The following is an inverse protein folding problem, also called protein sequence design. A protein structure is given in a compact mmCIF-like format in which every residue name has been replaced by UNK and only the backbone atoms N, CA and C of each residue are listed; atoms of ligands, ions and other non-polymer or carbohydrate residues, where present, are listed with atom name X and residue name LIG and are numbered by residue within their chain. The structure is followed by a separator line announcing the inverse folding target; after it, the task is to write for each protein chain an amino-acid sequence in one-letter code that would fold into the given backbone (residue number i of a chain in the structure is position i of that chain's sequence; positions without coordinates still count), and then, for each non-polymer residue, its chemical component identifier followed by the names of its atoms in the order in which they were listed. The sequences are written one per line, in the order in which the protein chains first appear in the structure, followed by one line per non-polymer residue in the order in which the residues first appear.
data_IF_990052620861
#
_entry.id   IF_990052620861
#
_cell.length_a   1.000
_cell.length_b   1.000
_cell.length_c   1.000
_cell.angle_alpha   90.00
_cell.angle_beta   90.00
_cell.angle_gamma   90.00
#
_symmetry.space_group_name_H-M   'P 1'
#
loop_
_entity.id
_entity.type
_entity.pdbx_description
1 polymer ?
#
# COMPACT_ATOMS: atom_id res chain seq x y z
N UNK A 1 17.88 -2.27 -49.62
CA UNK A 1 17.28 -1.23 -49.09
C UNK A 1 15.86 -2.09 -47.70
N UNK A 2 15.05 -3.01 -48.65
CA UNK A 2 14.30 -4.11 -48.21
C UNK A 2 15.14 -4.62 -46.82
N UNK A 3 15.30 -5.17 -46.93
CA UNK A 3 16.01 -6.55 -45.91
C UNK A 3 16.39 -5.68 -44.75
N UNK A 4 16.76 -4.71 -44.55
CA UNK A 4 17.12 -4.05 -42.73
C UNK A 4 15.60 -3.45 -42.48
N UNK A 5 14.79 -3.14 -43.02
CA UNK A 5 13.08 -2.80 -42.67
C UNK A 5 12.41 -4.12 -42.45
N UNK A 6 12.36 -4.98 -42.98
CA UNK A 6 12.46 -6.71 -42.24
C UNK A 6 13.36 -7.29 -41.32
N UNK A 7 13.82 -6.88 -40.79
CA UNK A 7 14.94 -7.25 -39.53
C UNK A 7 14.24 -6.35 -38.33
N UNK A 8 14.20 -4.97 -38.53
CA UNK A 8 13.23 -4.26 -37.31
C UNK A 8 12.19 -4.57 -37.44
N UNK A 9 11.20 -5.15 -38.16
CA UNK A 9 9.96 -5.59 -38.67
C UNK A 9 10.09 -6.61 -37.50
N UNK A 10 10.60 -7.54 -37.44
CA UNK A 10 11.17 -8.90 -36.61
C UNK A 10 11.12 -8.51 -35.40
N UNK A 11 12.37 -7.74 -34.85
CA UNK A 11 12.70 -7.42 -33.60
C UNK A 11 11.50 -6.62 -33.04
N UNK A 12 11.18 -6.11 -33.46
CA UNK A 12 9.98 -4.84 -32.64
C UNK A 12 8.26 -6.06 -32.42
N UNK A 13 8.57 -7.24 -33.08
CA UNK A 13 7.52 -8.07 -32.66
C UNK A 13 8.23 -8.94 -31.51
N UNK A 14 9.21 -9.17 -31.16
CA UNK A 14 9.80 -10.15 -29.93
C UNK A 14 9.77 -9.03 -28.57
N UNK A 15 9.94 -8.20 -29.04
CA UNK A 15 10.23 -6.84 -27.63
C UNK A 15 8.75 -6.55 -27.11
N UNK A 16 7.86 -6.55 -28.38
CA UNK A 16 6.56 -6.60 -27.48
C UNK A 16 5.64 -7.71 -26.83
N UNK A 17 6.29 -8.75 -27.40
CA UNK A 17 5.80 -10.34 -26.85
C UNK A 17 6.40 -10.58 -25.41
N UNK A 18 6.41 -9.67 -24.82
CA UNK A 18 6.43 -9.51 -22.85
C UNK A 18 4.76 -10.13 -22.45
N UNK A 19 5.04 -11.84 -22.19
CA UNK A 19 4.12 -12.14 -21.58
C UNK A 19 3.96 -11.79 -20.17
N UNK A 20 2.88 -10.54 -20.03
CA UNK A 20 2.51 -9.82 -18.64
C UNK A 20 1.68 -11.35 -18.19
N UNK A 21 1.85 -11.85 -17.03
CA UNK A 21 1.36 -12.82 -16.29
C UNK A 21 1.03 -12.08 -15.42
N UNK A 22 -0.22 -11.28 -16.00
CA UNK A 22 -0.79 -10.78 -14.80
C UNK A 22 -1.82 -11.23 -14.54
N UNK A 23 -1.67 -12.25 -13.27
CA UNK A 23 -2.73 -13.02 -12.25
C UNK A 23 -3.12 -11.98 -11.52
N UNK A 24 -4.65 -11.11 -12.33
CA UNK A 24 -5.35 -10.96 -12.13
C UNK A 24 -6.35 -11.66 -10.41
N UNK A 25 -6.64 -10.37 -9.30
CA UNK A 25 -6.84 -11.27 -8.36
C UNK A 25 -8.61 -11.48 -8.42
N UNK A 26 -9.23 -12.91 -8.16
CA UNK A 26 -10.73 -13.03 -8.60
C UNK A 26 -11.45 -12.52 -8.21
N UNK A 27 -12.27 -11.73 -8.49
CA UNK A 27 -13.19 -10.41 -8.40
C UNK A 27 -13.93 -10.97 -6.25
N UNK A 28 -14.22 -12.50 -6.72
CA UNK A 28 -13.91 -12.85 -5.08
C UNK A 28 -12.87 -12.65 -3.76
N UNK A 29 -11.66 -12.57 -4.34
CA UNK A 29 -10.59 -12.24 -3.66
C UNK A 29 -10.51 -10.41 -3.69
N UNK A 30 -10.66 -9.94 -4.62
CA UNK A 30 -10.98 -8.33 -4.49
C UNK A 30 -12.27 -7.79 -3.88
N UNK A 31 -13.23 -8.57 -3.24
CA UNK A 31 -14.00 -8.21 -2.70
C UNK A 31 -14.11 -8.53 -1.08
N UNK A 32 -13.19 -9.75 -0.70
CA UNK A 32 -12.83 -9.70 0.62
C UNK A 32 -11.47 -9.41 1.05
N UNK A 33 -10.72 -9.16 0.17
CA UNK A 33 -9.37 -8.61 0.62
C UNK A 33 -9.44 -7.16 -0.27
N UNK A 34 -9.88 -6.27 0.07
CA UNK A 34 -10.11 -4.74 -0.63
C UNK A 34 -9.15 -4.02 -0.49
N UNK A 35 -8.71 -3.77 1.01
CA UNK A 35 -7.01 -3.78 0.83
C UNK A 35 -6.24 -4.72 0.73
N UNK A 36 -5.28 -4.59 -0.28
CA UNK A 36 -4.16 -5.44 -0.98
C UNK A 36 -3.64 -5.81 0.28
N UNK A 37 -3.82 -7.30 0.90
CA UNK A 37 -2.79 -7.94 1.99
C UNK A 37 -1.54 -8.19 1.58
N UNK A 38 -1.04 -7.89 0.10
CA UNK A 38 0.32 -8.10 -0.05
C UNK A 38 1.60 -7.21 0.29
N UNK A 39 1.20 -6.14 0.83
CA UNK A 39 2.24 -5.51 1.66
C UNK A 39 1.84 -4.41 2.51
N UNK A 40 2.65 -4.86 4.15
CA UNK A 40 1.80 -4.27 5.04
C UNK A 40 3.09 -2.82 4.93
N UNK A 41 2.68 -2.28 5.08
CA UNK A 41 3.55 -0.54 5.75
C UNK A 41 4.42 -1.08 6.63
N UNK A 42 6.00 -0.99 6.36
CA UNK A 42 7.13 -1.12 7.48
C UNK A 42 7.71 0.45 7.89
N UNK A 43 8.77 0.22 9.05
CA UNK A 43 9.10 1.17 9.48
C UNK A 43 10.01 1.73 8.15
N UNK A 44 10.37 2.91 7.61
CA UNK A 44 10.98 3.18 6.92
C UNK A 44 10.30 3.45 5.98
N UNK A 45 9.03 3.26 5.44
CA UNK A 45 8.18 3.21 4.21
C UNK A 45 7.29 4.94 4.20
N UNK A 46 7.59 5.45 2.81
CA UNK A 46 7.65 6.85 2.81
C UNK A 46 5.70 7.22 2.38
N UNK A 47 5.82 8.35 3.16
CA UNK A 47 4.08 8.47 2.97
C UNK A 47 3.62 8.67 1.69
N UNK A 48 4.14 8.93 0.73
CA UNK A 48 3.92 8.65 -0.94
C UNK A 48 3.49 7.14 -1.05
N UNK A 49 3.95 6.39 -0.50
CA UNK A 49 4.11 4.78 -0.80
C UNK A 49 2.99 4.35 0.30
N UNK A 50 2.82 5.03 1.39
CA UNK A 50 1.41 4.56 2.26
C UNK A 50 0.32 4.98 1.68
N UNK A 51 0.12 6.16 1.01
CA UNK A 51 -1.13 6.28 0.03
C UNK A 51 -1.42 5.95 -1.03
N UNK A 52 -0.50 5.61 -1.62
CA UNK A 52 -0.60 4.71 -2.63
C UNK A 52 -1.18 2.94 -2.38
N UNK A 53 -0.56 2.50 -1.17
CA UNK A 53 -0.89 1.02 -0.93
C UNK A 53 -2.39 1.39 -0.44
N UNK A 54 -2.57 2.11 0.53
CA UNK A 54 -3.57 2.25 1.77
C UNK A 54 -4.58 3.40 1.90
N UNK A 55 -4.22 4.61 0.44
CA UNK A 55 -5.65 5.52 0.66
C UNK A 55 -5.13 6.62 1.66
N UNK A 56 -6.03 7.66 1.47
CA UNK A 56 -6.16 8.72 1.83
C UNK A 56 -6.25 8.08 3.79
N UNK A 57 -5.28 8.98 4.70
CA UNK A 57 -5.79 8.28 6.09
C UNK A 57 -7.67 8.86 6.63
N UNK A 58 -8.43 8.58 7.35
CA UNK A 58 -9.42 9.15 7.88
C UNK A 58 -8.93 10.16 8.73
N UNK A 59 -7.96 9.93 9.36
CA UNK A 59 -7.97 11.40 10.58
C UNK A 59 -5.73 11.48 10.50
N UNK A 60 -5.70 12.92 10.21
CA UNK A 60 -4.03 12.80 10.70
C UNK A 60 -4.27 13.79 11.73
N UNK A 61 -3.49 13.50 12.89
CA UNK A 61 -3.13 13.88 14.08
C UNK A 61 -1.44 14.08 14.20
N UNK A 62 -1.66 16.09 14.24
CA UNK A 62 -0.27 16.51 14.90
C UNK A 62 0.41 16.56 15.66
N UNK A 63 1.55 15.68 16.05
CA UNK A 63 2.01 15.01 17.10
C UNK A 63 3.55 15.44 17.67
N UNK A 64 3.68 17.31 16.76
CA UNK A 64 5.14 17.79 17.67
C UNK A 64 5.92 17.42 16.59
N UNK A 65 7.04 17.81 16.93
CA UNK A 65 8.18 18.10 16.66
C UNK A 65 9.32 16.43 17.82
N UNK A 66 10.12 16.13 17.12
CA UNK A 66 11.18 14.90 17.78
C UNK A 66 12.08 16.27 18.23
N UNK A 67 13.14 15.48 19.01
CA UNK A 67 14.69 16.38 19.50
C UNK A 67 15.23 17.21 18.23
N UNK A 68 15.04 16.66 16.85
CA UNK A 68 16.08 16.88 15.97
C UNK A 68 14.86 17.82 15.33
N UNK A 69 13.81 18.59 15.64
CA UNK A 69 12.62 19.36 15.28
C UNK A 69 12.29 19.07 13.49
N UNK A 70 11.87 17.43 13.89
CA UNK A 70 11.50 16.74 12.87
C UNK A 70 9.77 16.94 12.88
N UNK A 71 9.01 17.11 12.26
CA UNK A 71 7.95 17.10 12.61
C UNK A 71 7.44 15.58 12.82
N UNK A 72 6.38 15.34 13.38
CA UNK A 72 5.74 13.84 13.90
C UNK A 72 3.99 13.99 13.49
N UNK A 73 3.90 13.27 13.05
CA UNK A 73 2.57 13.22 12.47
C UNK A 73 1.94 11.24 12.84
N UNK A 74 0.88 11.68 13.20
CA UNK A 74 0.12 10.13 13.53
C UNK A 74 -1.25 9.74 12.31
N UNK A 75 -0.97 9.23 11.55
CA UNK A 75 -2.38 8.91 10.51
C UNK A 75 -3.21 7.59 10.90
N UNK A 76 -4.43 7.72 10.85
CA UNK A 76 -5.45 7.20 11.95
C UNK A 76 -6.60 6.48 10.32
N UNK A 77 -6.41 5.07 10.47
CA UNK A 77 -7.74 4.29 9.44
C UNK A 77 -7.85 3.81 9.80
N UNK A 78 -8.92 3.46 9.65
CA UNK A 78 -10.23 2.96 10.33
C UNK A 78 -10.36 1.46 9.18
N UNK A 79 -11.18 0.31 9.44
CA UNK A 79 -11.58 -0.86 8.31
C UNK A 79 -12.82 -0.41 7.84
N UNK A 80 -13.15 -0.26 6.99
CA UNK A 80 -14.51 -0.01 6.31
C UNK A 80 -15.40 -1.14 6.81
N UNK A 81 -14.95 -2.04 7.17
CA UNK A 81 -15.82 -3.21 7.32
C UNK A 81 -15.89 -3.83 8.45
N UNK A 82 -17.69 -3.83 9.26
CA UNK A 82 -17.70 -4.31 10.83
C UNK A 82 -17.14 -5.82 10.75
N UNK A 83 -17.65 -6.61 9.90
CA UNK A 83 -17.90 -8.03 9.82
C UNK A 83 -17.18 -9.02 9.07
N UNK A 84 -16.39 -8.84 8.13
CA UNK A 84 -15.13 -9.76 7.92
C UNK A 84 -13.87 -9.66 8.89
N UNK A 85 -13.68 -10.94 9.65
CA UNK A 85 -12.25 -10.89 10.00
C UNK A 85 -11.19 -10.85 9.01
N UNK A 86 -10.50 -10.09 8.57
CA UNK A 86 -9.12 -9.84 8.13
C UNK A 86 -8.76 -10.66 8.60
N UNK A 87 -8.12 -11.88 8.48
CA UNK A 87 -6.87 -13.41 8.80
C UNK A 87 -6.55 -12.99 10.00
N UNK A 88 -6.65 -13.97 10.94
CA UNK A 88 -6.75 -14.18 12.13
C UNK A 88 -5.29 -13.70 13.48
N UNK A 89 -4.73 -12.69 13.02
CA UNK A 89 -3.56 -12.50 13.78
C UNK A 89 -3.18 -10.79 13.87
N UNK A 90 -3.63 -10.41 12.89
CA UNK A 90 -3.06 -9.13 12.77
C UNK A 90 -3.68 -7.86 12.40
N UNK A 91 -4.70 -7.95 12.40
CA UNK A 91 -5.58 -6.54 11.93
C UNK A 91 -6.67 -6.09 12.56
N UNK A 92 -6.07 -5.11 14.23
CA UNK A 92 -7.31 -4.22 14.75
C UNK A 92 -8.01 -3.56 13.46
N UNK A 93 -9.44 -3.55 13.88
CA UNK A 93 -10.42 -1.96 13.32
C UNK A 93 -10.11 -1.40 13.10
N UNK A 94 -9.29 -0.20 13.39
CA UNK A 94 -8.59 0.73 13.29
C UNK A 94 -6.77 0.35 13.76
N UNK A 95 -6.05 1.10 12.69
CA UNK A 95 -4.75 0.95 13.02
C UNK A 95 -4.56 2.90 13.17
N UNK A 96 -3.11 3.00 13.40
CA UNK A 96 -2.23 4.19 13.84
C UNK A 96 -1.01 4.32 12.90
N UNK A 97 -0.78 4.57 12.14
CA UNK A 97 0.75 4.47 11.41
C UNK A 97 1.54 5.83 12.23
N UNK A 98 2.45 6.03 12.87
CA UNK A 98 2.85 7.42 13.02
C UNK A 98 4.61 7.66 12.06
N UNK A 99 4.31 8.77 11.79
CA UNK A 99 5.60 9.38 10.80
C UNK A 99 6.10 10.46 12.01
N UNK A 100 7.65 10.12 11.59
CA UNK A 100 8.90 10.98 11.68
C UNK A 100 9.34 11.55 10.63
N UNK A 101 8.56 13.03 10.20
CA UNK A 101 9.12 13.59 8.74
C UNK A 101 7.78 12.77 7.46
N UNK A 102 8.68 12.18 6.08
CA UNK A 102 7.78 11.35 5.22
C UNK A 102 8.13 10.39 5.63
N UNK A 103 8.95 9.37 6.54
CA UNK A 103 9.12 8.43 6.69
C UNK A 103 8.12 7.60 8.40
N UNK A 104 7.64 6.10 7.63
CA UNK A 104 6.96 5.68 9.22
C UNK A 104 7.73 5.27 10.24
N UNK A 105 7.59 5.47 11.35
CA UNK A 105 8.29 4.80 12.39
C UNK A 105 7.78 4.30 13.14
N UNK A 106 6.74 3.88 13.43
CA UNK A 106 6.08 2.80 13.95
C UNK A 106 4.69 2.52 13.70
N UNK A 107 3.52 1.53 14.08
CA UNK A 107 2.21 1.52 14.25
C UNK A 107 1.88 0.89 15.26
N UNK A 108 0.65 1.15 15.96
CA UNK A 108 -0.02 1.08 16.71
C UNK A 108 -1.81 0.77 16.29
N UNK A 109 -2.03 -0.99 16.70
CA UNK A 109 -3.26 -1.51 16.57
C UNK A 109 -4.23 -0.79 17.24
N UNK A 110 -5.50 -0.25 16.96
CA UNK A 110 -6.74 -0.16 18.04
C UNK A 110 -7.78 -1.27 18.42
N UNK A 111 -7.39 -2.05 19.79
CA UNK A 111 -8.49 -2.88 19.80
C UNK A 111 -9.72 -2.38 20.39
N UNK A 112 -11.43 -2.04 19.94
CA UNK A 112 -12.10 -1.45 20.32
C UNK A 112 -12.42 -2.57 21.51
N UNK A 113 -11.84 -2.32 22.92
CA UNK A 113 -12.24 -3.02 24.00
C UNK A 113 -13.81 -2.77 24.05
N UNK A 114 -14.72 -3.80 23.85
CA UNK A 114 -16.02 -3.53 24.60
C UNK A 114 -16.43 -3.29 25.86
#
# INVERSE_FOLDING_TARGET
MAMKFVLIAIFSILVLSGCADVKTPTAQYALTHPLSTKTMVVSGTPKGEVLEKWGEPDEIIDAGFDDMSIKKEVWVYNAWFPEIPLDHRHFSRSKKIYFTGDYVTGYEDIEENE
#
